data_IF_023276834303
#
_entry.id   IF_023276834303
#
_cell.length_a   1.000
_cell.length_b   1.000
_cell.length_c   1.000
_cell.angle_alpha   90.00
_cell.angle_beta   90.00
_cell.angle_gamma   90.00
#
_symmetry.space_group_name_H-M   'P 1'
#
loop_
_entity.id
_entity.type
_entity.pdbx_description
1 polymer ?
#
# COMPACT_ATOMS: atom_id res chain seq x y z
N UNK A 1 -5.56 3.77 8.17
CA UNK A 1 -4.11 4.35 9.28
C UNK A 1 -3.18 3.82 7.74
N UNK A 2 -2.09 4.13 8.04
CA UNK A 2 -1.01 3.88 6.93
C UNK A 2 0.52 3.91 7.36
N UNK A 3 0.89 2.74 6.86
CA UNK A 3 2.32 2.31 7.04
C UNK A 3 3.60 2.44 5.63
N UNK A 4 3.93 3.43 6.67
CA UNK A 4 5.16 3.84 5.63
C UNK A 4 6.14 4.05 6.62
N UNK A 5 7.79 3.41 6.31
CA UNK A 5 8.66 3.29 7.40
C UNK A 5 9.50 4.31 8.10
N UNK A 6 8.94 5.52 7.23
CA UNK A 6 9.63 6.30 7.86
C UNK A 6 8.43 7.51 8.85
N UNK A 7 7.57 6.99 8.71
CA UNK A 7 6.46 7.68 9.97
C UNK A 7 6.80 7.81 11.30
N UNK A 8 6.86 9.01 11.70
CA UNK A 8 6.63 8.80 12.98
C UNK A 8 6.03 7.76 14.10
N UNK A 9 5.10 7.36 13.62
CA UNK A 9 4.01 6.04 14.26
C UNK A 9 5.09 4.59 13.60
N UNK A 10 5.63 4.70 13.02
CA UNK A 10 6.19 3.46 12.70
C UNK A 10 7.12 2.75 13.35
N UNK A 11 6.98 1.54 13.71
CA UNK A 11 7.36 0.57 14.82
C UNK A 11 9.09 0.48 13.81
N UNK A 12 9.41 0.59 12.52
CA UNK A 12 10.28 0.34 11.95
C UNK A 12 11.25 1.63 11.80
N UNK A 13 10.60 2.71 11.98
CA UNK A 13 11.66 4.07 11.85
C UNK A 13 12.81 3.72 12.24
N UNK A 14 13.60 3.37 13.05
CA UNK A 14 14.62 3.38 14.30
C UNK A 14 15.79 2.61 12.79
N UNK A 15 15.14 1.79 12.46
CA UNK A 15 15.80 0.68 11.48
C UNK A 15 15.61 1.44 9.85
N UNK A 16 14.41 2.29 9.72
CA UNK A 16 14.49 3.25 8.35
C UNK A 16 15.33 4.25 8.06
N UNK A 17 16.02 4.85 9.18
CA UNK A 17 16.98 5.54 9.52
C UNK A 17 18.17 5.55 9.65
N UNK A 18 18.46 3.79 9.59
CA UNK A 18 19.80 3.16 9.90
C UNK A 18 20.61 2.81 8.38
N UNK A 19 19.43 2.24 7.94
CA UNK A 19 19.37 1.50 6.66
C UNK A 19 19.17 2.16 5.33
N UNK A 20 18.39 3.17 5.20
CA UNK A 20 17.75 3.67 4.17
C UNK A 20 17.96 5.38 4.44
N UNK A 21 19.42 5.57 4.91
CA UNK A 21 19.53 6.86 4.99
C UNK A 21 19.24 8.11 3.86
N UNK A 22 18.95 7.70 2.78
CA UNK A 22 18.91 8.63 1.65
C UNK A 22 17.02 8.55 1.07
N UNK A 23 16.13 7.96 1.77
CA UNK A 23 15.07 7.72 2.02
C UNK A 23 14.04 6.20 1.75
N UNK A 24 13.67 5.96 2.34
CA UNK A 24 12.67 4.72 2.15
C UNK A 24 12.28 4.09 1.06
N UNK A 25 12.39 4.89 -0.02
CA UNK A 25 11.05 4.47 -1.03
C UNK A 25 9.96 5.31 -1.23
N UNK A 26 9.38 4.76 -2.71
CA UNK A 26 7.54 5.14 -2.71
C UNK A 26 6.97 4.59 -2.83
N UNK A 27 7.54 2.93 -1.62
CA UNK A 27 5.57 2.04 -1.83
C UNK A 27 5.38 2.47 0.04
N UNK A 28 3.83 2.85 -0.04
CA UNK A 28 3.50 2.81 1.23
C UNK A 28 1.89 2.18 0.91
N UNK A 29 1.65 1.60 2.39
CA UNK A 29 0.41 1.10 2.39
C UNK A 29 -0.78 1.62 3.00
N UNK A 30 -2.01 1.50 3.00
CA UNK A 30 -2.97 2.41 3.96
C UNK A 30 -4.37 1.49 4.17
N UNK A 31 -5.02 1.75 4.95
CA UNK A 31 -6.46 0.43 5.19
C UNK A 31 -7.46 1.87 5.04
N UNK A 32 -8.27 1.68 4.98
CA UNK A 32 -9.32 2.97 4.11
C UNK A 32 -10.65 1.85 5.58
N UNK A 33 -11.52 3.35 5.69
CA UNK A 33 -12.80 2.56 6.84
C UNK A 33 -13.53 2.34 5.63
N UNK A 34 -14.30 1.56 6.29
CA UNK A 34 -15.37 0.89 5.34
C UNK A 34 -14.90 -0.53 4.96
N UNK A 35 -14.11 -0.94 5.25
CA UNK A 35 -13.09 -2.95 4.85
C UNK A 35 -13.10 -2.93 3.24
N UNK A 36 -13.24 -4.20 2.92
CA UNK A 36 -13.75 -4.71 1.33
C UNK A 36 -13.68 -4.16 0.57
N UNK A 37 -14.99 -3.44 0.58
CA UNK A 37 -16.43 -2.66 -0.35
C UNK A 37 -15.57 -1.46 -1.05
N UNK A 38 -15.09 -0.68 0.34
CA UNK A 38 -14.61 0.76 0.64
C UNK A 38 -13.24 0.57 -0.28
N UNK A 39 -12.57 -0.65 0.14
CA UNK A 39 -11.53 -0.95 -1.03
C UNK A 39 -11.25 -0.90 -2.76
N UNK A 40 -12.17 -1.62 -2.83
CA UNK A 40 -12.73 -1.70 -4.29
C UNK A 40 -13.33 -0.34 -4.85
N UNK A 41 -14.45 0.13 -4.16
CA UNK A 41 -15.36 1.39 -4.53
C UNK A 41 -13.74 2.47 -4.80
N UNK A 42 -12.89 2.60 -3.72
CA UNK A 42 -11.95 3.26 -4.12
C UNK A 42 -10.89 3.24 -5.26
N UNK A 43 -10.49 2.28 -5.51
CA UNK A 43 -9.59 1.71 -6.28
C UNK A 43 -10.17 1.98 -7.63
N UNK A 44 -11.77 1.51 -7.88
CA UNK A 44 -12.27 1.92 -9.21
C UNK A 44 -12.42 2.93 -9.43
N UNK A 45 -12.25 3.97 -8.70
CA UNK A 45 -12.31 5.52 -8.80
C UNK A 45 -11.42 6.27 -9.09
N UNK A 46 -10.23 5.69 -9.48
CA UNK A 46 -8.97 6.03 -9.79
C UNK A 46 -8.90 6.18 -11.18
N UNK A 47 -8.83 7.28 -11.64
CA UNK A 47 -8.71 8.01 -13.15
C UNK A 47 -6.80 8.31 -13.63
N UNK A 48 -6.12 8.50 -12.32
CA UNK A 48 -4.50 8.68 -12.73
C UNK A 48 -3.54 7.67 -12.39
N UNK A 49 -4.25 6.83 -11.29
CA UNK A 49 -3.40 5.31 -11.04
C UNK A 49 -3.92 3.97 -11.38
N UNK A 50 -2.84 3.47 -12.55
CA UNK A 50 -3.32 2.31 -13.09
C UNK A 50 -3.19 1.23 -11.95
N UNK A 51 -4.53 0.93 -12.15
CA UNK A 51 -4.83 -0.93 -11.00
C UNK A 51 -4.13 -1.97 -11.64
N UNK A 52 -3.15 -2.15 -11.21
CA UNK A 52 -2.13 -3.05 -11.16
C UNK A 52 -0.94 -3.97 -10.73
N UNK A 53 -0.10 -5.06 -10.67
CA UNK A 53 0.03 -6.11 -9.85
C UNK A 53 1.49 -5.80 -10.14
N UNK A 54 2.10 -4.51 -10.28
CA UNK A 54 3.43 -4.30 -10.23
C UNK A 54 4.26 -2.95 -9.42
N UNK A 55 5.54 -2.66 -9.07
CA UNK A 55 5.75 -1.84 -8.74
C UNK A 55 7.00 -1.27 -9.04
N UNK A 56 7.83 0.29 -8.81
CA UNK A 56 8.73 0.97 -9.60
C UNK A 56 8.60 1.55 -10.99
N UNK A 57 7.37 1.88 -11.37
CA UNK A 57 7.13 2.56 -12.70
C UNK A 57 7.18 4.24 -12.45
N UNK A 58 7.58 4.50 -13.69
CA UNK A 58 7.15 5.85 -13.65
C UNK A 58 5.91 6.36 -13.71
N UNK A 59 4.59 5.26 -14.08
CA UNK A 59 3.61 5.68 -13.18
C UNK A 59 2.81 5.42 -12.23
N UNK A 60 2.08 5.92 -11.53
CA UNK A 60 1.64 5.64 -10.01
C UNK A 60 0.84 4.43 -10.44
N UNK A 61 1.05 3.42 -9.37
CA UNK A 61 0.42 2.23 -9.48
C UNK A 61 -0.11 2.01 -8.14
N UNK A 62 -1.08 1.33 -8.37
CA UNK A 62 -2.42 0.88 -6.74
C UNK A 62 -2.60 -0.57 -7.23
N UNK A 63 -3.15 -1.32 -5.71
CA UNK A 63 -3.41 -2.00 -5.90
C UNK A 63 -4.43 -2.73 -4.74
N UNK A 64 -5.73 -3.22 -4.43
CA UNK A 64 -6.54 -3.72 -3.35
C UNK A 64 -5.95 -5.45 -3.12
N UNK A 65 -5.30 -5.77 -2.23
CA UNK A 65 -4.58 -7.40 -2.20
C UNK A 65 -5.95 -8.31 -2.25
N UNK A 66 -6.47 -7.81 -1.22
CA UNK A 66 -7.75 -8.57 -0.65
C UNK A 66 -8.72 -9.24 -1.77
N UNK A 67 -9.23 -7.94 -2.81
CA UNK A 67 -10.16 -8.27 -3.57
C UNK A 67 -9.36 -8.58 -4.90
N UNK A 68 -8.04 -8.16 -5.27
CA UNK A 68 -7.03 -9.32 -6.47
C UNK A 68 -5.89 -10.01 -5.94
N UNK A 69 -4.78 -10.10 -5.51
CA UNK A 69 -3.90 -11.15 -5.67
C UNK A 69 -3.60 -11.54 -4.42
N UNK A 70 -4.38 -11.58 -3.53
CA UNK A 70 -4.53 -12.23 -1.92
C UNK A 70 -6.01 -13.17 -2.42
N UNK A 71 -6.48 -12.91 -3.56
CA UNK A 71 -8.40 -13.41 -3.25
C UNK A 71 -8.84 -14.51 -2.90
N UNK A 72 -7.78 -15.67 -3.14
CA UNK A 72 -7.99 -16.92 -3.35
C UNK A 72 -7.19 -17.43 -1.19
N UNK A 73 -6.82 -16.45 -0.76
CA UNK A 73 -6.34 -16.25 0.72
C UNK A 73 -7.30 -16.60 1.68
N UNK A 74 -7.46 -17.55 2.76
CA UNK A 74 -8.72 -17.32 4.09
C UNK A 74 -8.85 -15.54 4.59
N UNK A 75 -9.83 -15.27 4.87
CA UNK A 75 -9.50 -14.10 5.80
C UNK A 75 -8.46 -13.88 6.80
N UNK A 76 -8.02 -14.98 7.56
CA UNK A 76 -7.47 -14.93 8.97
C UNK A 76 -5.71 -15.42 8.09
N UNK A 77 -5.53 -15.52 6.84
CA UNK A 77 -3.71 -15.49 6.93
C UNK A 77 -3.06 -13.84 6.06
#
# INVERSE_FOLDING_TARGET
WINYPELEDSPTRPLAQKYLPKGAGAILTFGIKGGREAGAAFIESLELFSHLANVGDAKSLVIHPASTTHQQMSPEA
#
